data_IF_303057994196
#
_entry.id   IF_303057994196
#
_cell.length_a   1.000
_cell.length_b   1.000
_cell.length_c   1.000
_cell.angle_alpha   90.00
_cell.angle_beta   90.00
_cell.angle_gamma   90.00
#
_symmetry.space_group_name_H-M   'P 1'
#
loop_
_entity.id
_entity.type
_entity.pdbx_description
1 polymer ?
#
# COMPACT_ATOMS: atom_id res chain seq x y z
N UNK A 1 10.36 51.83 1.51
CA UNK A 1 9.04 51.91 1.00
C UNK A 1 9.47 50.67 -0.38
N UNK A 2 8.58 49.10 -0.05
CA UNK A 2 8.93 48.05 -0.51
C UNK A 2 7.98 48.20 -2.07
N UNK A 3 8.08 48.10 -3.11
CA UNK A 3 6.65 48.29 -3.92
C UNK A 3 6.56 46.41 -3.81
N UNK A 4 5.14 46.28 -3.88
CA UNK A 4 3.99 45.00 -3.77
C UNK A 4 3.61 44.77 -5.18
N UNK A 5 4.52 44.81 -6.31
CA UNK A 5 4.55 44.09 -8.12
C UNK A 5 5.20 43.54 -8.01
N UNK A 6 6.42 43.05 -7.61
CA UNK A 6 6.72 41.32 -8.06
C UNK A 6 6.27 40.60 -7.84
N UNK A 7 5.87 39.97 -9.70
CA UNK A 7 4.87 38.99 -9.10
C UNK A 7 6.41 37.39 -9.11
N UNK A 8 6.19 36.90 -7.71
CA UNK A 8 7.22 35.55 -8.06
C UNK A 8 6.46 34.60 -8.39
N UNK A 9 6.33 34.61 -10.13
CA UNK A 9 5.93 33.75 -10.61
C UNK A 9 7.10 32.53 -11.10
N UNK A 10 7.48 31.51 -10.15
CA UNK A 10 7.97 30.84 -10.54
C UNK A 10 7.47 29.66 -11.12
N UNK A 11 7.38 29.83 -12.54
CA UNK A 11 6.50 28.70 -13.18
C UNK A 11 7.27 27.85 -12.70
N UNK A 12 6.40 26.33 -12.74
CA UNK A 12 6.46 25.03 -12.11
C UNK A 12 7.45 24.55 -13.10
N UNK A 13 9.13 24.52 -13.27
CA UNK A 13 9.76 23.94 -14.27
C UNK A 13 9.02 22.20 -14.22
N UNK A 14 8.50 22.24 -15.37
CA UNK A 14 7.92 20.81 -16.47
C UNK A 14 9.17 19.98 -15.46
N UNK A 15 8.52 18.77 -14.91
CA UNK A 15 9.42 18.07 -14.34
C UNK A 15 9.52 17.29 -15.66
N UNK A 16 10.94 16.73 -16.33
CA UNK A 16 10.67 16.36 -17.62
C UNK A 16 10.60 14.56 -16.90
N UNK A 17 9.31 14.18 -17.29
CA UNK A 17 8.91 12.55 -16.90
C UNK A 17 9.85 11.88 -17.60
N UNK A 18 11.09 11.34 -17.06
CA UNK A 18 11.72 10.06 -16.75
C UNK A 18 10.94 9.07 -17.69
N UNK A 19 11.46 8.05 -19.02
CA UNK A 19 11.07 7.15 -19.44
C UNK A 19 11.00 5.99 -17.72
N UNK A 20 10.00 5.17 -17.85
CA UNK A 20 9.88 4.21 -17.04
C UNK A 20 10.76 2.99 -17.45
N UNK A 21 11.38 2.62 -16.21
CA UNK A 21 12.93 1.63 -16.06
C UNK A 21 12.02 0.11 -15.98
N UNK A 22 12.79 -0.47 -15.48
CA UNK A 22 12.29 -1.73 -15.24
C UNK A 22 12.02 -2.59 -14.42
N UNK A 23 12.75 -1.22 -13.18
CA UNK A 23 12.99 -0.80 -11.48
C UNK A 23 11.46 -0.47 -11.34
N UNK A 24 11.05 0.64 -12.00
CA UNK A 24 9.57 0.80 -11.92
C UNK A 24 8.37 -0.14 -11.87
N UNK A 25 8.74 -0.98 -12.94
CA UNK A 25 7.81 -2.28 -13.88
C UNK A 25 7.60 -3.22 -12.20
N UNK A 26 8.78 -3.28 -11.46
CA UNK A 26 8.61 -3.94 -10.89
C UNK A 26 8.15 -3.52 -9.31
N UNK A 27 8.28 -2.32 -9.24
CA UNK A 27 7.09 -1.36 -7.96
C UNK A 27 5.86 -1.26 -7.90
N UNK A 28 5.71 -1.06 -9.75
CA UNK A 28 4.48 -0.81 -10.22
C UNK A 28 3.80 -1.80 -9.96
N UNK A 29 4.00 -3.50 -10.42
CA UNK A 29 3.63 -4.82 -10.34
C UNK A 29 3.12 -5.01 -8.52
N UNK A 30 4.06 -4.57 -7.73
CA UNK A 30 3.87 -4.70 -6.52
C UNK A 30 2.79 -4.07 -6.34
N UNK A 31 2.53 -3.10 -6.06
CA UNK A 31 1.41 -2.09 -6.01
C UNK A 31 -0.01 -2.46 -6.59
N UNK A 32 0.36 -3.06 -7.44
CA UNK A 32 -1.43 -3.81 -8.43
C UNK A 32 -1.57 -4.51 -7.42
N UNK A 33 -0.67 -5.86 -6.93
CA UNK A 33 -0.52 -6.98 -6.51
C UNK A 33 -1.27 -6.70 -4.85
N UNK A 34 -0.25 -6.12 -4.49
CA UNK A 34 -1.06 -5.66 -3.29
C UNK A 34 -2.33 -5.21 -3.45
N UNK A 35 -3.04 -3.90 -4.47
CA UNK A 35 -4.31 -3.90 -3.96
C UNK A 35 -5.37 -5.14 -4.16
N UNK A 36 -4.74 -5.98 -5.11
CA UNK A 36 -5.50 -7.51 -4.85
C UNK A 36 -5.53 -8.06 -3.87
N UNK A 37 -4.41 -8.25 -2.72
CA UNK A 37 -4.06 -8.97 -1.42
C UNK A 37 -4.50 -8.19 -0.54
N UNK A 38 -4.80 -6.67 -0.46
CA UNK A 38 -5.27 -5.94 0.88
C UNK A 38 -6.18 -4.96 -0.37
N UNK A 39 -7.86 -5.11 -0.11
CA UNK A 39 -8.54 -4.54 -0.11
C UNK A 39 -8.52 -2.52 0.68
N UNK A 40 -8.16 -2.87 1.81
CA UNK A 40 -7.85 -1.95 2.36
C UNK A 40 -6.51 -0.98 2.36
N UNK A 41 -6.05 -1.23 1.51
CA UNK A 41 -4.71 -0.85 0.66
C UNK A 41 -4.96 0.01 -0.23
N UNK A 42 -6.18 -0.95 -1.02
CA UNK A 42 -6.61 0.04 -2.17
C UNK A 42 -7.34 0.88 -2.33
N UNK A 43 -8.34 0.82 -1.06
CA UNK A 43 -8.91 1.65 -0.69
C UNK A 43 -8.26 2.80 -0.10
N UNK A 44 -7.27 2.90 0.31
CA UNK A 44 -6.57 3.79 1.13
C UNK A 44 -5.84 4.99 0.27
N UNK A 45 -5.54 3.84 -0.64
CA UNK A 45 -4.70 4.39 -2.06
C UNK A 45 -5.51 5.16 -3.10
N UNK A 46 -7.00 4.63 -3.26
CA UNK A 46 -7.73 5.01 -4.13
C UNK A 46 -7.50 4.27 -5.25
N UNK A 47 -7.01 3.37 -4.97
CA UNK A 47 -6.78 2.63 -6.42
C UNK A 47 -7.97 1.39 -6.33
N UNK A 48 -8.16 0.70 -7.91
CA UNK A 48 -9.24 -0.56 -7.95
C UNK A 48 -9.12 -1.59 -7.19
N UNK A 49 -10.08 -2.10 -6.65
CA UNK A 49 -10.05 -2.94 -5.27
C UNK A 49 -11.34 -3.36 -5.58
N UNK A 50 -11.37 -4.58 -4.40
CA UNK A 50 -12.75 -5.13 -4.25
C UNK A 50 -13.59 -4.03 -2.73
N UNK A 51 -13.63 -3.45 -2.97
CA UNK A 51 -14.94 -2.43 -2.10
C UNK A 51 -15.39 -3.14 -1.07
N UNK A 52 -15.91 -4.24 -1.25
CA UNK A 52 -16.94 -5.18 -0.06
C UNK A 52 -15.91 -6.16 0.27
N UNK A 53 -14.61 -5.75 0.48
CA UNK A 53 -14.11 -6.91 1.10
C UNK A 53 -13.33 -6.40 2.65
N UNK A 54 -12.71 -6.71 3.53
CA UNK A 54 -11.70 -6.37 4.13
C UNK A 54 -10.26 -7.08 3.70
N UNK A 55 -9.09 -6.78 4.31
CA UNK A 55 -7.75 -7.69 4.44
C UNK A 55 -8.34 -8.75 5.17
N UNK A 56 -7.46 -10.06 5.34
CA UNK A 56 -7.47 -11.32 5.69
C UNK A 56 -6.01 -10.71 6.67
N UNK A 57 -6.54 -10.87 8.08
CA UNK A 57 -5.98 -10.56 9.07
C UNK A 57 -5.45 -12.44 10.23
N UNK A 58 -5.51 -13.42 9.19
CA UNK A 58 -5.02 -14.64 9.55
C UNK A 58 -4.01 -14.89 9.23
N UNK A 59 -3.16 -15.93 9.93
CA UNK A 59 -1.61 -16.21 9.94
C UNK A 59 -1.81 -16.57 8.31
N UNK A 60 -2.58 -16.80 7.62
CA UNK A 60 -2.31 -16.80 5.90
C UNK A 60 -2.30 -15.92 4.81
N UNK A 61 -3.48 -14.89 5.71
CA UNK A 61 -3.23 -13.84 5.29
C UNK A 61 -1.80 -12.69 5.27
N UNK A 62 -1.07 -12.98 6.53
CA UNK A 62 0.35 -12.43 6.39
C UNK A 62 1.13 -13.11 5.85
N UNK A 63 0.82 -14.70 5.87
CA UNK A 63 2.02 -15.62 4.79
C UNK A 63 1.93 -14.87 3.14
N UNK A 64 0.93 -14.60 2.69
CA UNK A 64 1.03 -14.18 1.79
C UNK A 64 1.02 -12.77 1.28
N UNK A 65 0.98 -12.08 1.96
CA UNK A 65 1.66 -10.96 2.20
C UNK A 65 3.20 -10.68 2.09
N UNK A 66 3.73 -11.47 3.42
CA UNK A 66 5.24 -12.01 3.32
C UNK A 66 6.00 -12.62 1.93
N UNK A 67 5.17 -13.38 0.80
CA UNK A 67 4.96 -14.28 -0.04
C UNK A 67 5.36 -13.38 -1.28
N UNK A 68 4.59 -11.68 -1.17
CA UNK A 68 4.50 -10.92 -2.37
C UNK A 68 5.36 -10.29 -2.42
N UNK A 69 6.04 -9.94 -0.99
CA UNK A 69 7.08 -9.23 -0.37
C UNK A 69 8.34 -9.85 -1.00
N UNK A 70 8.80 -11.11 -0.95
CA UNK A 70 9.85 -11.74 -1.40
C UNK A 70 9.71 -11.88 -2.75
N UNK A 71 8.69 -12.07 -3.59
CA UNK A 71 8.46 -12.18 -5.12
C UNK A 71 8.65 -10.70 -5.57
N UNK A 72 9.05 -9.28 -4.60
CA UNK A 72 9.31 -8.31 -5.22
C UNK A 72 10.36 -7.63 -4.84
N UNK A 73 11.00 -8.81 -3.53
CA UNK A 73 12.32 -8.66 -3.59
C UNK A 73 13.26 -9.73 -4.28
N UNK A 74 12.96 -10.62 -5.08
CA UNK A 74 13.21 -11.38 -5.74
C UNK A 74 13.29 -10.76 -7.35
N UNK A 75 12.38 -10.56 -7.65
CA UNK A 75 12.93 -9.80 -9.37
C UNK A 75 13.54 -8.09 -8.94
N UNK A 76 13.20 -7.73 -8.12
CA UNK A 76 14.51 -6.40 -7.96
C UNK A 76 16.00 -6.93 -7.92
N UNK A 77 16.38 -7.83 -7.11
CA UNK A 77 17.65 -8.83 -7.62
C UNK A 77 17.92 -9.06 -8.40
N UNK A 78 16.87 -9.35 -9.63
CA UNK A 78 16.99 -9.84 -11.08
C UNK A 78 17.57 -8.89 -11.97
N UNK A 79 17.28 -7.99 -11.05
CA UNK A 79 16.61 -6.32 -11.90
C UNK A 79 18.37 -5.10 -12.07
N UNK A 80 18.72 -4.75 -13.15
CA UNK A 80 19.16 -3.74 -13.16
C UNK A 80 19.05 -2.30 -12.70
N UNK A 81 19.70 -1.47 -12.31
CA UNK A 81 19.09 0.13 -12.14
C UNK A 81 19.80 0.37 -13.72
N UNK A 82 18.99 1.70 -13.93
CA UNK A 82 19.41 2.44 -14.93
C UNK A 82 19.47 3.64 -15.00
N UNK A 83 19.13 4.31 -13.78
CA UNK A 83 19.69 5.57 -13.42
C UNK A 83 19.81 5.30 -11.42
N UNK A 84 20.01 6.77 -10.72
CA UNK A 84 19.88 7.20 -9.31
C UNK A 84 18.41 6.79 -8.64
N UNK A 85 17.58 7.37 -9.52
CA UNK A 85 16.00 6.72 -8.74
C UNK A 85 15.87 5.30 -9.06
N UNK A 86 16.18 4.81 -9.55
CA UNK A 86 16.73 2.92 -9.68
C UNK A 86 17.16 2.86 -8.64
N UNK A 87 18.03 3.31 -8.42
CA UNK A 87 19.23 2.95 -7.04
C UNK A 87 18.29 3.42 -5.83
N UNK A 88 17.58 4.71 -5.54
CA UNK A 88 16.66 4.85 -4.44
C UNK A 88 15.53 3.76 -4.35
N UNK A 89 14.92 3.38 -5.33
CA UNK A 89 14.31 2.66 -5.16
C UNK A 89 14.32 1.23 -4.54
N UNK A 90 15.42 0.38 -5.34
CA UNK A 90 15.62 -0.80 -4.97
C UNK A 90 16.27 -0.61 -3.48
N UNK A 91 16.95 0.61 -3.29
CA UNK A 91 17.44 0.67 -1.39
C UNK A 91 16.47 0.40 -0.72
N UNK A 92 15.89 1.64 -0.76
CA UNK A 92 14.20 1.47 0.09
C UNK A 92 13.69 0.46 0.11
N UNK A 93 13.13 -0.20 -1.15
CA UNK A 93 12.43 -1.51 -1.05
C UNK A 93 13.14 -2.88 -0.49
N UNK A 94 14.22 -2.89 -0.58
CA UNK A 94 14.86 -3.72 -0.15
C UNK A 94 15.02 -3.47 1.36
N UNK A 95 15.40 -2.33 2.08
CA UNK A 95 15.52 -1.95 3.24
C UNK A 95 13.90 -2.42 4.01
N UNK A 96 12.79 -1.97 3.44
CA UNK A 96 11.47 -1.66 4.22
C UNK A 96 10.77 -3.47 4.00
N UNK A 97 11.24 -4.13 2.71
CA UNK A 97 10.95 -5.43 2.69
C UNK A 97 11.28 -6.27 3.63
N UNK A 98 12.88 -6.26 3.76
CA UNK A 98 13.56 -6.55 4.49
C UNK A 98 13.16 -6.81 6.02
N UNK A 99 13.06 -5.77 6.72
CA UNK A 99 12.20 -5.50 7.85
C UNK A 99 11.20 -6.26 8.34
N UNK A 100 10.09 -5.96 6.96
CA UNK A 100 8.84 -6.53 7.23
C UNK A 100 9.02 -8.38 7.04
N UNK A 101 9.97 -8.79 6.37
CA UNK A 101 10.44 -10.24 6.80
C UNK A 101 11.20 -10.42 7.74
N UNK A 102 12.09 -9.97 8.30
CA UNK A 102 12.13 -10.12 9.58
C UNK A 102 11.13 -10.32 10.73
N UNK A 103 10.61 -9.27 10.66
CA UNK A 103 9.18 -9.43 11.86
C UNK A 103 8.34 -10.68 11.67
N UNK A 104 7.76 -10.35 10.25
CA UNK A 104 7.01 -12.38 9.98
C UNK A 104 8.02 -13.31 10.02
N UNK A 105 9.07 -13.49 10.20
CA UNK A 105 10.03 -14.70 10.49
C UNK A 105 10.11 -14.56 12.09
N UNK A 106 10.15 -13.42 12.91
CA UNK A 106 9.60 -13.42 14.18
C UNK A 106 8.13 -13.47 14.75
N UNK A 107 7.58 -13.50 13.93
CA UNK A 107 5.63 -13.94 14.25
C UNK A 107 5.14 -12.75 14.83
N UNK A 108 6.20 -11.73 14.79
CA UNK A 108 5.39 -10.02 15.11
C UNK A 108 4.43 -9.57 14.46
N UNK A 109 3.96 -9.83 13.00
CA UNK A 109 2.73 -9.48 12.50
C UNK A 109 1.79 -10.50 13.36
N UNK A 110 1.53 -11.08 13.92
CA UNK A 110 0.46 -11.92 14.74
C UNK A 110 0.38 -11.29 16.24
N UNK A 111 1.31 -10.41 16.09
CA UNK A 111 1.61 -9.59 17.73
C UNK A 111 0.65 -8.44 17.50
N UNK A 112 0.15 -7.98 16.60
CA UNK A 112 -0.06 -6.58 16.32
C UNK A 112 -1.42 -6.38 17.55
N UNK A 113 -1.33 -6.43 19.09
CA UNK A 113 -2.45 -6.16 19.26
C UNK A 113 -2.45 -5.60 20.41
N UNK A 114 -2.85 -4.17 20.18
CA UNK A 114 -2.30 -3.14 20.64
C UNK A 114 -4.01 -1.60 21.04
N UNK A 115 -3.77 -0.82 22.23
CA UNK A 115 -4.76 0.39 22.13
C UNK A 115 -4.35 1.66 21.02
N UNK A 116 -3.28 1.22 19.87
CA UNK A 116 -3.31 2.64 18.74
C UNK A 116 -3.69 2.35 17.86
N UNK A 117 -2.90 0.86 17.58
CA UNK A 117 -2.87 0.76 15.93
C UNK A 117 -2.86 -1.40 15.94
N UNK A 118 -3.98 -1.75 15.79
CA UNK A 118 -3.88 -3.08 15.66
C UNK A 118 -4.98 -3.19 14.78
N UNK A 119 -5.23 -4.91 14.30
CA UNK A 119 -6.01 -4.94 13.35
C UNK A 119 -8.04 -4.50 13.50
N UNK A 120 -8.18 -4.33 14.53
CA UNK A 120 -9.46 -3.86 15.12
C UNK A 120 -9.82 -2.47 14.76
N UNK A 121 -8.76 -1.45 15.23
CA UNK A 121 -8.74 -0.11 14.62
C UNK A 121 -8.50 -0.15 12.83
N UNK A 122 -8.02 -0.85 12.57
CA UNK A 122 -7.57 -0.57 11.15
C UNK A 122 -8.83 -1.05 10.51
N UNK A 123 -9.53 -1.96 10.66
CA UNK A 123 -11.26 -2.66 10.21
C UNK A 123 -11.96 -1.05 10.46
N UNK A 124 -11.76 -0.79 12.08
CA UNK A 124 -12.64 0.48 11.81
C UNK A 124 -12.51 1.77 11.26
N UNK A 125 -10.93 2.07 10.86
CA UNK A 125 -10.43 3.28 10.11
C UNK A 125 -11.32 2.77 8.99
N UNK A 126 -11.53 1.51 8.24
CA UNK A 126 -11.80 1.13 6.93
C UNK A 126 -13.30 1.97 6.86
N UNK A 127 -14.67 1.51 7.81
CA UNK A 127 -15.76 1.59 7.64
C UNK A 127 -15.74 3.37 7.84
N UNK A 128 -14.82 4.13 8.37
CA UNK A 128 -14.22 5.86 8.31
C UNK A 128 -13.89 6.15 7.11
N UNK A 129 -13.56 5.39 6.40
CA UNK A 129 -13.30 6.02 5.02
C UNK A 129 -14.00 5.56 3.84
N UNK A 130 -14.84 4.59 4.08
CA UNK A 130 -15.81 3.77 3.44
C UNK A 130 -16.20 4.82 2.76
N UNK A 131 -16.44 4.81 1.07
CA UNK A 131 -17.40 5.82 0.61
C UNK A 131 -19.13 5.77 0.80
N UNK A 132 -19.79 6.51 1.07
CA UNK A 132 -21.46 6.50 1.24
C UNK A 132 -22.34 7.56 0.77
N UNK A 133 -21.51 7.81 -0.98
CA UNK A 133 -22.35 8.37 -1.84
C UNK A 133 -23.37 8.10 -2.57
N UNK A 134 -23.36 6.40 -2.95
CA UNK A 134 -24.59 5.95 -3.60
C UNK A 134 -25.14 4.57 -2.81
N UNK A 135 -26.20 3.65 -3.52
CA UNK A 135 -26.43 2.58 -2.74
C UNK A 135 -25.50 1.30 -3.19
N UNK A 136 -24.87 1.22 -4.17
CA UNK A 136 -23.58 0.68 -4.08
C UNK A 136 -22.36 0.60 -2.93
N UNK A 137 -22.48 1.84 -2.79
CA UNK A 137 -21.26 2.08 -1.50
C UNK A 137 -21.65 1.44 -0.47
N UNK A 138 -23.41 2.06 -0.05
CA UNK A 138 -23.90 1.01 0.89
C UNK A 138 -24.00 -0.57 0.80
N UNK A 139 -24.19 -1.40 -0.11
CA UNK A 139 -23.98 -2.42 -0.18
C UNK A 139 -22.78 -3.04 0.09
N UNK A 140 -21.57 -2.40 -0.85
CA UNK A 140 -20.22 -3.31 -0.18
C UNK A 140 -19.60 -2.78 1.31
N UNK A 141 -20.13 -1.37 1.96
CA UNK A 141 -20.20 -0.89 3.23
C UNK A 141 -20.80 -2.16 4.09
N UNK A 142 -22.08 -2.71 3.76
CA UNK A 142 -22.70 -4.13 4.77
C UNK A 142 -22.40 -5.36 4.20
N UNK A 143 -21.60 -5.29 3.00
CA UNK A 143 -20.39 -6.50 2.99
C UNK A 143 -19.04 -6.63 3.76
N UNK A 144 -18.57 -5.63 3.99
CA UNK A 144 -17.31 -5.44 4.55
C UNK A 144 -17.51 -5.83 6.03
N UNK A 145 -18.80 -5.37 6.89
CA UNK A 145 -19.25 -5.56 8.12
C UNK A 145 -19.61 -7.00 8.40
N UNK A 146 -20.55 -7.55 6.86
CA UNK A 146 -20.61 -9.34 7.26
C UNK A 146 -18.98 -10.20 7.31
N UNK A 147 -18.22 -9.29 6.56
CA UNK A 147 -16.97 -10.07 6.64
C UNK A 147 -15.83 -9.70 7.59
N UNK A 148 -15.96 -9.05 9.18
CA UNK A 148 -15.17 -8.72 10.12
C UNK A 148 -14.96 -10.05 10.72
N UNK A 149 -15.74 -10.96 11.42
CA UNK A 149 -15.39 -11.85 11.65
C UNK A 149 -14.86 -13.28 10.88
N UNK A 150 -15.43 -13.34 9.90
CA UNK A 150 -13.95 -14.15 8.64
C UNK A 150 -12.84 -13.39 8.67
N UNK A 151 -12.16 -12.04 8.89
CA UNK A 151 -10.96 -11.43 8.52
C UNK A 151 -10.46 -11.69 9.76
N UNK A 152 -10.77 -11.77 10.70
CA UNK A 152 -10.49 -12.11 12.52
C UNK A 152 -9.88 -13.58 13.14
N UNK A 153 -10.55 -14.58 11.83
CA UNK A 153 -10.43 -15.66 11.99
C UNK A 153 -9.06 -16.33 11.71
#
# INVERSE_FOLDING_TARGET
MIDPREPHGAEPTSASHRAPTAVDAVAEAYVERLAEVSPEFALYSGLPGRAGALDDYSPAGADALAELRAEALAALAATASADDVDRVTIVAMRERFGVEEELHEAGEDLRALNNIASPIQTIRDTFDNHPMATTGDWEDFASCLRAVPGALA
#
